data_IF_649111787697
#
_entry.id   IF_649111787697
#
_cell.length_a   1.000
_cell.length_b   1.000
_cell.length_c   1.000
_cell.angle_alpha   90.00
_cell.angle_beta   90.00
_cell.angle_gamma   90.00
#
_symmetry.space_group_name_H-M   'P 1'
#
loop_
_entity.id
_entity.type
_entity.pdbx_description
1 polymer ?
#
# COMPACT_ATOMS: atom_id res chain seq x y z
N UNK A 1 4.71 -33.64 -12.20
CA UNK A 1 4.39 -33.93 -10.46
C UNK A 1 4.73 -32.22 -9.58
N UNK A 2 5.76 -31.69 -9.54
CA UNK A 2 6.25 -30.56 -8.33
C UNK A 2 4.65 -29.62 -8.01
N UNK A 3 3.98 -29.53 -9.69
CA UNK A 3 2.90 -28.47 -9.33
C UNK A 3 1.26 -28.87 -8.11
N UNK A 4 1.43 -29.83 -8.63
CA UNK A 4 -0.05 -30.66 -7.96
C UNK A 4 0.78 -30.59 -6.11
N UNK A 5 1.72 -31.20 -6.09
CA UNK A 5 2.32 -30.89 -4.54
C UNK A 5 2.24 -29.81 -3.72
N UNK A 6 2.57 -28.46 -4.39
CA UNK A 6 2.55 -26.92 -4.11
C UNK A 6 0.98 -26.91 -3.39
N UNK A 7 0.42 -26.84 -4.31
CA UNK A 7 -1.18 -26.41 -4.15
C UNK A 7 -1.94 -27.14 -2.92
N UNK A 8 -1.18 -28.37 -3.01
CA UNK A 8 -1.99 -29.63 -1.87
C UNK A 8 -1.55 -29.10 -0.60
N UNK A 9 0.10 -28.89 -0.42
CA UNK A 9 0.79 -27.88 0.99
C UNK A 9 0.07 -26.29 1.17
N UNK A 10 -0.22 -25.80 -0.05
CA UNK A 10 -0.78 -24.45 0.74
C UNK A 10 -1.80 -24.71 1.14
N UNK A 11 -3.19 -25.42 0.48
CA UNK A 11 -4.58 -25.46 0.91
C UNK A 11 -4.77 -26.30 2.20
N UNK A 12 -3.61 -27.17 3.04
CA UNK A 12 -3.36 -27.57 4.34
C UNK A 12 -3.59 -26.27 5.37
N UNK A 13 -2.80 -25.41 4.72
CA UNK A 13 -2.77 -24.31 5.42
C UNK A 13 -4.04 -22.87 5.53
N UNK A 14 -5.26 -23.51 4.95
CA UNK A 14 -6.48 -22.28 4.39
C UNK A 14 -7.31 -22.95 5.05
N UNK A 15 -8.10 -22.13 6.39
CA UNK A 15 -9.05 -22.32 6.32
C UNK A 15 -10.41 -21.98 5.49
N UNK A 16 -10.68 -22.32 4.98
CA UNK A 16 -12.08 -21.59 4.16
C UNK A 16 -13.60 -21.49 4.59
N UNK A 17 -13.89 -20.01 4.58
CA UNK A 17 -15.56 -19.58 4.79
C UNK A 17 -16.07 -19.37 3.41
N UNK A 18 -17.55 -19.97 3.22
CA UNK A 18 -18.08 -19.40 2.57
C UNK A 18 -18.79 -17.92 2.66
N UNK A 19 -18.74 -17.09 1.49
CA UNK A 19 -18.75 -15.36 1.87
C UNK A 19 -17.89 -14.62 2.65
N UNK A 20 -16.61 -15.42 3.12
CA UNK A 20 -15.78 -14.61 3.54
C UNK A 20 -14.29 -15.06 3.72
N UNK A 21 -13.24 -14.51 4.32
CA UNK A 21 -12.21 -14.67 4.51
C UNK A 21 -11.61 -16.19 4.09
N UNK A 22 -10.54 -16.37 3.18
CA UNK A 22 -10.16 -17.93 3.61
C UNK A 22 -8.62 -17.57 3.84
N UNK A 23 -8.39 -18.18 5.35
CA UNK A 23 -7.83 -17.48 6.27
C UNK A 23 -6.62 -18.06 6.32
N UNK A 24 -5.36 -17.94 5.83
CA UNK A 24 -3.62 -18.46 6.38
C UNK A 24 -3.86 -18.83 7.67
N UNK A 25 -3.50 -20.17 7.94
CA UNK A 25 -3.54 -20.80 9.19
C UNK A 25 -1.73 -20.94 9.61
N UNK A 26 -0.66 -20.46 8.35
CA UNK A 26 0.76 -21.20 8.67
C UNK A 26 1.50 -19.72 8.93
N UNK A 27 2.23 -19.68 9.30
CA UNK A 27 3.45 -18.65 8.88
C UNK A 27 3.02 -17.27 8.72
N UNK A 28 2.95 -16.21 9.72
CA UNK A 28 3.19 -14.70 8.83
C UNK A 28 4.40 -13.73 9.30
N UNK A 29 4.15 -13.07 8.73
CA UNK A 29 5.58 -11.85 8.65
C UNK A 29 4.62 -11.00 9.77
N UNK A 30 5.62 -9.79 10.70
CA UNK A 30 5.37 -8.68 11.12
C UNK A 30 4.16 -8.00 10.29
N UNK A 31 3.14 -7.78 11.13
CA UNK A 31 2.21 -7.09 10.47
C UNK A 31 1.03 -8.55 10.00
N UNK A 32 1.07 -9.51 9.94
CA UNK A 32 -0.05 -10.61 9.58
C UNK A 32 -0.37 -11.47 8.52
N UNK A 33 0.96 -10.51 7.45
CA UNK A 33 1.04 -11.01 6.04
C UNK A 33 1.30 -12.73 6.35
N UNK A 34 0.20 -13.75 5.56
CA UNK A 34 0.77 -14.75 5.54
C UNK A 34 2.09 -15.00 4.69
N UNK A 35 2.74 -16.46 5.20
CA UNK A 35 3.92 -16.68 4.06
C UNK A 35 3.92 -17.80 3.81
N UNK A 36 4.52 -18.37 2.92
CA UNK A 36 4.14 -19.83 2.20
C UNK A 36 6.21 -20.17 1.34
N UNK A 37 6.12 -20.89 1.66
CA UNK A 37 7.22 -21.59 0.91
C UNK A 37 7.28 -22.23 -0.81
N UNK A 38 7.23 -21.38 -1.48
CA UNK A 38 6.60 -22.03 -2.69
C UNK A 38 8.23 -23.39 -3.76
N UNK A 39 8.95 -24.32 -2.54
CA UNK A 39 9.86 -24.91 -3.22
C UNK A 39 11.19 -24.20 -3.60
N UNK A 40 11.41 -22.99 -3.74
CA UNK A 40 12.46 -22.00 -4.10
C UNK A 40 12.57 -21.32 -3.08
N UNK A 41 11.73 -20.23 -2.74
CA UNK A 41 11.53 -18.91 -1.83
C UNK A 41 10.42 -18.78 -0.81
N UNK A 42 10.93 -17.97 0.15
CA UNK A 42 9.34 -17.79 0.59
C UNK A 42 8.99 -16.65 -0.08
N UNK A 43 7.55 -16.56 -0.34
CA UNK A 43 6.42 -15.68 -0.98
C UNK A 43 5.24 -15.67 -0.01
N UNK A 44 4.06 -13.82 -0.41
CA UNK A 44 3.46 -13.83 0.40
C UNK A 44 2.58 -14.87 0.00
N UNK A 45 0.99 -15.40 0.66
CA UNK A 45 0.43 -16.44 0.85
C UNK A 45 -0.35 -15.94 -0.46
N UNK A 46 -1.11 -14.84 -0.06
CA UNK A 46 -2.21 -14.15 -0.68
C UNK A 46 -1.75 -13.72 -2.22
N UNK A 47 -0.50 -13.42 -2.42
CA UNK A 47 0.47 -13.64 -3.92
C UNK A 47 0.61 -14.70 -4.54
N UNK A 48 1.16 -15.59 -3.73
CA UNK A 48 0.78 -17.13 -4.53
C UNK A 48 -0.29 -17.61 -5.10
N UNK A 49 -1.54 -17.63 -4.54
CA UNK A 49 -2.79 -17.92 -4.62
C UNK A 49 -3.07 -16.93 -5.69
N UNK A 50 -3.40 -16.13 -5.58
CA UNK A 50 -3.87 -14.81 -6.51
C UNK A 50 -3.11 -15.02 -7.56
N UNK A 51 -1.51 -15.21 -8.26
CA UNK A 51 -1.33 -15.40 -9.15
C UNK A 51 -1.42 -17.00 -9.75
N UNK A 52 -1.86 -18.39 -8.68
CA UNK A 52 -1.82 -19.50 -9.99
C UNK A 52 -3.80 -19.12 -10.05
N UNK A 53 -4.49 -18.44 -9.73
CA UNK A 53 -5.90 -17.99 -10.52
C UNK A 53 -5.95 -16.90 -11.62
N UNK A 54 -4.76 -15.93 -11.32
CA UNK A 54 -5.14 -14.80 -12.34
C UNK A 54 -3.89 -14.51 -12.98
N UNK A 55 -2.90 -15.35 -12.84
CA UNK A 55 -1.47 -15.15 -13.69
C UNK A 55 -0.63 -14.11 -12.82
N UNK A 56 0.35 -13.72 -13.76
CA UNK A 56 1.50 -12.77 -13.25
C UNK A 56 0.74 -11.56 -13.18
N UNK A 57 1.31 -10.85 -11.51
CA UNK A 57 0.45 -9.61 -11.38
C UNK A 57 1.11 -8.36 -12.53
N UNK A 58 0.42 -7.90 -12.96
CA UNK A 58 0.74 -7.25 -13.62
C UNK A 58 2.00 -5.95 -13.23
N UNK A 59 3.07 -5.15 -13.93
CA UNK A 59 3.93 -4.70 -13.42
C UNK A 59 3.48 -3.37 -13.10
N UNK A 60 3.74 -2.43 -11.99
CA UNK A 60 3.31 -1.85 -11.34
C UNK A 60 1.89 -1.37 -10.84
N UNK A 61 1.45 -2.82 -10.75
CA UNK A 61 0.47 -3.27 -9.49
C UNK A 61 0.83 -3.83 -8.13
N UNK A 62 0.02 -3.54 -7.78
CA UNK A 62 -0.22 -3.91 -6.13
C UNK A 62 -1.34 -4.85 -5.81
N UNK A 63 -1.33 -5.98 -4.92
CA UNK A 63 -2.53 -6.61 -4.16
C UNK A 63 -2.91 -5.91 -3.04
N UNK A 64 -4.22 -5.61 -3.32
CA UNK A 64 -5.05 -4.80 -2.07
C UNK A 64 -6.22 -5.69 -1.54
N UNK A 65 -6.16 -6.02 -0.17
CA UNK A 65 -7.22 -6.52 0.91
C UNK A 65 -8.28 -6.20 0.77
N UNK A 66 -9.71 -5.84 0.27
CA UNK A 66 -10.31 -5.22 0.48
C UNK A 66 -11.12 -5.41 1.54
N UNK A 67 -11.17 -6.57 2.15
CA UNK A 67 -11.31 -6.99 3.08
C UNK A 67 -10.59 -7.05 5.09
N UNK A 68 -9.71 -6.00 4.31
CA UNK A 68 -8.52 -5.56 5.53
C UNK A 68 -8.48 -6.68 6.46
N UNK A 69 -7.97 -7.99 5.81
CA UNK A 69 -7.02 -8.97 6.48
C UNK A 69 -5.84 -9.45 5.77
N UNK A 70 -4.82 -8.93 6.47
CA UNK A 70 -3.50 -9.56 5.76
C UNK A 70 -3.44 -10.84 5.77
N UNK A 71 -4.40 -11.70 6.17
CA UNK A 71 -4.10 -13.04 6.19
C UNK A 71 -4.60 -14.03 5.45
N UNK A 72 -6.40 -13.16 4.83
CA UNK A 72 -6.51 -13.45 4.01
C UNK A 72 -6.36 -13.86 2.72
N UNK A 73 -6.27 -15.09 1.62
CA UNK A 73 -6.00 -15.74 0.65
C UNK A 73 -7.03 -15.72 -0.43
N UNK A 74 -8.60 -15.53 -0.26
CA UNK A 74 -9.35 -15.53 -1.60
C UNK A 74 -9.19 -13.84 -2.05
N UNK A 75 -8.91 -14.80 -3.36
CA UNK A 75 -9.38 -13.97 -4.71
C UNK A 75 -10.46 -12.77 -4.50
N UNK A 76 -11.39 -13.18 -4.50
CA UNK A 76 -12.17 -12.01 -4.62
C UNK A 76 -12.35 -10.95 -3.54
N UNK A 77 -11.98 -11.50 -2.62
CA UNK A 77 -10.98 -10.35 -1.41
C UNK A 77 -10.00 -9.31 -1.66
N UNK A 78 -9.06 -9.65 -3.02
CA UNK A 78 -7.93 -9.13 -3.62
C UNK A 78 -8.06 -8.56 -5.11
N UNK A 79 -7.47 -7.11 -4.71
CA UNK A 79 -7.68 -6.50 -6.25
C UNK A 79 -6.15 -5.90 -6.41
N UNK A 80 -5.99 -6.13 -7.79
CA UNK A 80 -4.86 -5.72 -8.13
C UNK A 80 -4.66 -4.03 -8.72
N UNK A 81 -4.25 -3.58 -7.68
CA UNK A 81 -4.47 -1.92 -7.89
C UNK A 81 -2.84 -0.82 -8.19
N UNK A 82 -2.63 0.42 -8.27
CA UNK A 82 -1.84 0.84 -8.20
C UNK A 82 -1.26 1.03 -7.07
N UNK A 83 -0.23 1.91 -6.52
CA UNK A 83 0.43 1.77 -5.22
C UNK A 83 -0.37 3.11 -5.14
N UNK A 84 -0.72 4.07 -6.23
CA UNK A 84 -1.33 5.45 -5.46
C UNK A 84 -3.02 4.91 -4.77
N UNK A 85 -3.22 3.82 -5.36
CA UNK A 85 -4.90 3.30 -5.32
C UNK A 85 -4.57 2.70 -3.53
N UNK A 86 -3.75 1.93 -3.33
CA UNK A 86 -3.29 0.93 -2.11
C UNK A 86 -3.26 2.25 -1.13
N UNK A 87 -2.50 3.03 -1.48
CA UNK A 87 -1.68 4.04 0.10
C UNK A 87 -3.69 4.97 0.39
N UNK A 88 -3.86 5.29 -0.50
CA UNK A 88 -5.62 5.67 -0.41
C UNK A 88 -6.57 5.21 0.03
N UNK A 89 -6.47 4.02 -0.52
CA UNK A 89 -7.49 3.09 0.59
C UNK A 89 -7.02 2.77 1.82
N UNK A 90 -5.37 2.49 2.35
CA UNK A 90 -5.38 1.88 3.21
C UNK A 90 -5.21 3.51 4.44
N UNK A 91 -5.46 4.29 4.38
CA UNK A 91 -5.38 5.71 5.65
C UNK A 91 -6.93 6.74 5.11
N UNK A 92 -7.61 7.38 6.01
CA UNK A 92 -8.97 7.99 5.62
C UNK A 92 -7.85 9.40 4.76
N UNK A 93 -8.71 9.87 4.01
CA UNK A 93 -8.31 11.27 3.29
C UNK A 93 -8.06 12.44 5.30
N UNK A 94 -8.80 12.30 6.08
CA UNK A 94 -8.55 12.87 6.91
C UNK A 94 -7.58 12.57 7.76
N UNK A 95 -7.11 11.72 8.06
CA UNK A 95 -6.14 11.15 8.85
C UNK A 95 -5.09 11.53 7.84
N UNK A 96 -4.81 11.55 6.61
CA UNK A 96 -3.47 12.32 6.16
C UNK A 96 -3.16 13.52 6.53
N UNK A 97 -4.53 14.37 6.19
CA UNK A 97 -4.63 16.04 6.75
C UNK A 97 -4.23 15.95 8.00
N UNK A 98 -5.00 15.63 8.78
CA UNK A 98 -4.33 15.41 10.27
C UNK A 98 -3.02 15.10 10.27
N UNK A 99 -2.02 14.68 9.86
CA UNK A 99 -0.78 14.25 9.85
C UNK A 99 -0.01 15.05 8.98
N UNK A 100 -0.53 15.64 8.26
CA UNK A 100 0.14 17.07 6.96
C UNK A 100 0.00 18.36 8.09
N UNK A 101 -1.09 18.56 9.05
CA UNK A 101 -1.44 19.56 9.94
C UNK A 101 -0.69 19.40 10.67
N UNK A 102 -0.43 18.44 11.66
CA UNK A 102 0.88 18.45 12.91
C UNK A 102 2.14 18.44 12.14
N UNK A 103 2.72 18.61 10.70
CA UNK A 103 3.92 18.89 11.07
C UNK A 103 4.01 20.90 11.11
N UNK A 104 5.21 20.90 12.06
CA UNK A 104 5.61 22.08 12.14
C UNK A 104 6.50 22.67 11.12
N UNK A 105 7.13 21.43 10.35
CA UNK A 105 8.19 22.54 9.37
C UNK A 105 8.03 21.38 8.50
N UNK A 106 8.23 22.38 6.81
CA UNK A 106 8.80 21.42 5.90
C UNK A 106 9.84 20.76 5.29
N UNK A 107 9.68 19.73 4.64
CA UNK A 107 11.22 18.53 4.58
C UNK A 107 12.80 19.62 4.20
N UNK A 108 12.53 21.14 4.05
CA UNK A 108 13.50 21.50 4.10
C UNK A 108 13.93 22.14 5.49
N UNK A 109 12.81 21.81 6.42
CA UNK A 109 13.10 22.56 7.98
C UNK A 109 12.28 23.95 8.10
N UNK A 110 12.37 24.73 7.00
CA UNK A 110 11.36 25.67 7.23
C UNK A 110 10.09 26.01 7.60
N UNK A 111 9.33 26.61 8.82
CA UNK A 111 8.59 26.39 10.06
C UNK A 111 7.26 26.80 9.58
N UNK A 112 6.28 26.35 9.65
CA UNK A 112 4.73 26.15 9.05
C UNK A 112 3.76 27.57 9.94
N UNK A 113 4.49 28.53 9.38
CA UNK A 113 3.92 29.78 10.94
C UNK A 113 3.17 30.93 9.56
N UNK A 114 2.58 31.62 10.22
CA UNK A 114 1.88 32.42 9.32
C UNK A 114 2.63 33.43 8.31
N UNK A 115 3.68 33.62 8.17
CA UNK A 115 4.52 34.31 6.97
C UNK A 115 4.91 32.91 6.35
N UNK A 116 5.50 32.14 6.63
CA UNK A 116 6.07 31.09 5.76
C UNK A 116 4.79 30.22 4.99
N UNK A 117 3.81 29.91 5.58
CA UNK A 117 2.82 29.41 5.31
C UNK A 117 1.38 29.43 4.29
N UNK A 118 1.43 29.58 3.11
CA UNK A 118 0.16 29.68 2.27
C UNK A 118 -0.48 28.47 1.93
N UNK A 119 -1.94 28.61 1.95
CA UNK A 119 -3.14 27.44 2.32
C UNK A 119 -3.32 27.48 0.31
N UNK A 120 -2.99 26.34 -0.42
CA UNK A 120 -3.84 26.80 -1.59
C UNK A 120 -5.63 27.17 -1.68
N UNK A 121 -5.96 27.43 -2.06
CA UNK A 121 -7.29 27.99 -2.80
C UNK A 121 -8.00 26.38 -3.05
N UNK A 122 -7.24 25.82 -4.13
CA UNK A 122 -7.68 24.94 -5.13
C UNK A 122 -7.91 23.55 -4.30
N UNK A 123 -7.24 22.95 -3.40
CA UNK A 123 -7.11 22.05 -2.56
C UNK A 123 -6.93 22.23 -1.10
N UNK A 124 -7.05 23.56 -0.49
CA UNK A 124 -6.31 23.57 0.92
C UNK A 124 -5.06 23.24 0.94
N UNK A 125 -4.10 22.80 0.13
CA UNK A 125 -3.01 21.48 0.15
C UNK A 125 -1.92 23.58 1.17
N UNK A 126 -1.30 22.76 2.36
CA UNK A 126 -0.39 24.01 3.04
C UNK A 126 0.98 23.88 2.07
N UNK A 127 1.04 24.52 1.87
CA UNK A 127 2.69 25.22 1.14
C UNK A 127 3.92 25.93 1.59
N UNK A 128 5.02 25.76 1.67
CA UNK A 128 5.87 26.57 2.57
C UNK A 128 6.18 27.65 1.16
N UNK A 129 6.02 28.57 1.33
CA UNK A 129 6.60 30.31 0.88
C UNK A 129 7.80 30.17 0.85
N UNK A 130 8.90 29.38 1.49
CA UNK A 130 10.38 29.73 1.12
C UNK A 130 10.85 28.86 0.11
N UNK A 131 9.76 28.01 0.24
CA UNK A 131 10.40 26.70 -1.22
C UNK A 131 9.62 27.02 -2.38
N UNK A 132 8.87 27.63 -2.19
CA UNK A 132 7.88 28.14 -3.53
C UNK A 132 9.55 29.64 -4.07
N UNK A 133 9.56 30.18 -3.34
CA UNK A 133 10.33 31.59 -3.88
C UNK A 133 11.63 30.70 -4.09
N UNK A 134 11.99 29.58 -3.54
CA UNK A 134 13.36 28.85 -4.20
C UNK A 134 13.17 28.29 -5.59
N UNK A 135 12.06 27.76 -5.67
CA UNK A 135 11.70 27.01 -6.62
C UNK A 135 11.51 27.81 -7.76
N UNK A 136 10.98 29.06 -7.71
CA UNK A 136 11.10 30.00 -8.85
C UNK A 136 12.03 30.96 -8.86
N UNK A 137 13.17 30.66 -8.14
CA UNK A 137 14.48 31.58 -8.27
C UNK A 137 15.06 30.33 -9.12
N UNK A 138 15.17 29.40 -9.04
CA UNK A 138 15.79 28.29 -9.76
C UNK A 138 15.41 28.60 -11.04
N UNK A 139 13.91 28.25 -11.38
CA UNK A 139 13.18 28.47 -13.15
C UNK A 139 13.53 29.86 -13.60
N UNK A 140 13.80 31.09 -12.75
CA UNK A 140 14.36 31.87 -13.72
C UNK A 140 15.79 31.89 -14.12
N UNK A 141 16.52 31.16 -13.40
CA UNK A 141 18.14 31.08 -13.36
C UNK A 141 18.31 30.06 -14.72
N UNK A 142 17.01 29.34 -15.11
CA UNK A 142 16.96 28.45 -16.54
C UNK A 142 16.46 29.22 -17.57
N UNK A 143 16.03 29.93 -17.57
CA UNK A 143 15.52 30.98 -18.61
C UNK A 143 16.74 31.69 -19.12
#
# INVERSE_FOLDING_TARGET
>A
MLFKDKILRFWEKVETSPDDCWVWTGAKYPGGYGCFWDGKKSVLSHRFYWEQINGVIPKGLELDHLCRNPACVNPQHIEAVTHRENVLRGRSPEIMRQHQLSKTHCLRGHPYDDENTHIRPANGERVCRACQALAKKRWRARQ
#
